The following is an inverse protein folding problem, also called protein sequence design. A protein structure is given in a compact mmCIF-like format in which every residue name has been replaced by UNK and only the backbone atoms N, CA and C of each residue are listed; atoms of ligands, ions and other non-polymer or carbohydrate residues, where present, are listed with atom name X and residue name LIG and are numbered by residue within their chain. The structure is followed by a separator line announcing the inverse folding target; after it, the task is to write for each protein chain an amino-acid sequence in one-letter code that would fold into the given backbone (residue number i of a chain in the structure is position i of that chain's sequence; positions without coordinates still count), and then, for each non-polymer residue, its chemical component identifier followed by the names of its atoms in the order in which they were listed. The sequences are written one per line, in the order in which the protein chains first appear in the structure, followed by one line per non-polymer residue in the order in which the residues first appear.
data_IF_156041460604
#
_entry.id   IF_156041460604
#
_cell.length_a   1.000
_cell.length_b   1.000
_cell.length_c   1.000
_cell.angle_alpha   90.00
_cell.angle_beta   90.00
_cell.angle_gamma   90.00
#
_symmetry.space_group_name_H-M   'P 1'
#
loop_
_entity.id
_entity.type
_entity.pdbx_description
1 polymer ?
#
# COMPACT_ATOMS: atom_id res chain seq x y z
N UNK A 1 -13.84 -8.92 19.61
CA UNK A 1 -13.09 -9.13 19.50
C UNK A 1 -11.93 -9.22 18.39
N UNK A 2 -12.34 -10.28 18.02
CA UNK A 2 -12.14 -10.54 16.31
C UNK A 2 -12.01 -9.69 15.49
N UNK A 3 -12.83 -8.93 15.36
CA UNK A 3 -12.94 -7.60 14.42
C UNK A 3 -11.95 -7.02 14.65
N UNK A 4 -12.02 -6.57 15.91
CA UNK A 4 -10.54 -5.43 16.30
C UNK A 4 -9.37 -5.74 15.83
N UNK A 5 -9.10 -7.05 16.15
CA UNK A 5 -7.82 -7.13 15.64
C UNK A 5 -7.33 -7.21 14.53
N UNK A 6 -8.56 -7.74 13.50
CA UNK A 6 -7.93 -7.94 12.35
C UNK A 6 -7.98 -6.61 11.32
N UNK A 7 -9.06 -5.69 11.97
CA UNK A 7 -8.86 -4.29 11.34
C UNK A 7 -7.40 -3.45 11.96
N UNK A 8 -6.99 -3.78 13.08
CA UNK A 8 -5.37 -3.46 13.51
C UNK A 8 -4.51 -3.96 12.55
N UNK A 9 -4.56 -4.65 12.03
CA UNK A 9 -3.53 -5.53 11.27
C UNK A 9 -3.57 -5.11 9.90
N UNK A 10 -5.17 -4.57 9.70
CA UNK A 10 -5.21 -4.18 8.13
C UNK A 10 -4.35 -3.19 8.16
N UNK A 11 -5.00 -2.39 9.73
CA UNK A 11 -4.18 -1.11 9.38
C UNK A 11 -2.46 -0.93 9.37
N UNK A 12 -2.14 -1.95 9.97
CA UNK A 12 -0.75 -1.79 10.09
C UNK A 12 0.02 -2.38 8.55
N UNK A 13 -0.92 -3.16 7.85
CA UNK A 13 -0.56 -3.64 6.39
C UNK A 13 -0.78 -2.15 5.25
N UNK A 14 -1.62 -1.25 5.82
CA UNK A 14 -2.02 -0.25 4.97
C UNK A 14 -0.70 0.77 5.59
N UNK A 15 -0.51 0.39 6.34
CA UNK A 15 0.75 1.76 6.58
C UNK A 15 1.72 1.73 6.43
N UNK A 16 2.25 -0.05 6.47
CA UNK A 16 3.85 0.08 5.84
C UNK A 16 3.66 -0.65 4.50
N UNK A 17 3.14 -0.48 3.57
CA UNK A 17 3.07 -0.49 2.35
C UNK A 17 3.13 1.07 1.82
N UNK A 18 2.68 2.28 2.47
CA UNK A 18 2.87 3.36 2.63
C UNK A 18 4.19 3.99 3.69
N UNK A 19 4.90 3.29 4.45
CA UNK A 19 6.00 3.51 4.59
C UNK A 19 7.09 3.02 3.80
N UNK A 20 6.75 2.00 3.18
CA UNK A 20 7.61 1.64 2.28
C UNK A 20 8.03 2.43 0.84
N UNK A 21 6.70 2.80 0.39
CA UNK A 21 6.66 3.62 -0.86
C UNK A 21 7.10 4.99 -0.49
N UNK A 22 7.38 5.51 1.14
CA UNK A 22 8.18 6.68 0.74
C UNK A 22 9.58 5.73 1.02
N UNK A 23 10.18 4.92 1.88
CA UNK A 23 11.59 4.63 1.67
C UNK A 23 11.87 4.25 -0.09
N UNK A 24 11.08 3.94 -0.57
CA UNK A 24 11.38 3.58 -2.09
C UNK A 24 12.00 4.75 -2.72
N UNK A 25 11.02 5.65 -2.60
CA UNK A 25 11.29 6.99 -3.20
C UNK A 25 12.49 8.05 -2.46
N UNK A 26 12.48 7.80 -1.25
CA UNK A 26 13.80 8.88 -0.50
C UNK A 26 14.99 7.59 -1.13
N UNK A 27 15.42 6.73 -1.29
CA UNK A 27 16.59 5.82 -1.88
C UNK A 27 16.69 5.94 -3.36
N UNK A 28 15.26 5.79 -4.06
CA UNK A 28 15.87 6.53 -5.59
C UNK A 28 15.86 8.53 -5.49
N UNK A 29 15.86 9.12 -4.38
CA UNK A 29 16.57 10.74 -5.01
C UNK A 29 15.00 11.10 -5.63
N UNK A 30 13.85 10.36 -5.38
CA UNK A 30 12.53 11.39 -6.13
C UNK A 30 11.87 12.27 -5.09
N UNK A 31 10.93 13.15 -5.66
CA UNK A 31 10.54 13.99 -5.19
C UNK A 31 9.60 13.36 -3.97
N UNK A 32 9.41 14.50 -3.31
CA UNK A 32 8.79 14.26 -1.68
C UNK A 32 7.73 14.22 -2.10
N UNK A 33 6.64 13.46 -1.56
CA UNK A 33 4.91 13.41 -1.86
C UNK A 33 4.26 14.30 -0.90
N UNK A 34 3.12 14.78 -1.21
CA UNK A 34 2.96 15.90 -0.27
C UNK A 34 1.56 15.09 0.23
N UNK A 35 1.38 13.49 -0.06
CA UNK A 35 -0.02 12.90 0.56
C UNK A 35 0.59 11.38 0.50
N UNK A 36 -0.19 10.78 1.07
CA UNK A 36 -0.48 9.53 1.11
C UNK A 36 0.17 8.80 -0.26
N UNK A 37 -1.46 9.09 -1.05
CA UNK A 37 -1.82 8.97 -2.26
C UNK A 37 -0.92 9.59 -3.21
N UNK A 38 -0.10 10.38 -3.60
CA UNK A 38 1.29 10.90 -4.26
C UNK A 38 2.21 10.23 -4.00
N UNK A 39 2.61 9.46 -2.78
CA UNK A 39 3.33 8.33 -2.62
C UNK A 39 2.88 7.53 -4.00
N UNK A 40 2.22 6.83 -4.13
CA UNK A 40 2.16 5.96 -5.27
C UNK A 40 1.91 6.48 -6.82
N UNK A 41 1.47 7.43 -7.10
CA UNK A 41 2.17 8.28 -8.05
C UNK A 41 3.30 8.45 -8.30
N UNK A 42 4.40 8.72 -7.46
CA UNK A 42 5.20 8.89 -7.82
C UNK A 42 6.00 7.55 -8.35
N UNK A 43 5.60 6.57 -7.57
CA UNK A 43 6.08 5.77 -7.81
C UNK A 43 5.83 5.01 -9.56
N UNK A 44 4.39 5.35 -9.67
CA UNK A 44 3.99 4.92 -11.14
C UNK A 44 4.50 5.58 -11.94
N UNK A 45 4.86 7.44 -11.91
CA UNK A 45 5.55 7.79 -12.68
C UNK A 45 6.76 7.43 -12.56
N UNK A 46 7.54 6.95 -12.27
CA UNK A 46 9.03 6.41 -12.44
C UNK A 46 9.19 5.21 -13.02
N UNK A 47 7.95 4.61 -13.06
CA UNK A 47 8.09 3.39 -13.56
C UNK A 47 8.54 2.04 -12.78
N UNK A 48 8.59 2.43 -11.50
CA UNK A 48 9.03 1.63 -10.28
C UNK A 48 7.37 0.72 -10.12
N UNK A 49 6.36 1.22 -10.14
CA UNK A 49 4.95 0.75 -10.15
C UNK A 49 4.38 0.58 -11.94
N UNK A 50 3.91 -0.43 -12.14
CA UNK A 50 3.15 -0.18 -13.38
C UNK A 50 1.83 1.05 -12.93
N UNK A 51 1.85 2.12 -14.03
CA UNK A 51 1.00 3.36 -13.63
C UNK A 51 -0.12 3.08 -13.40
N UNK A 52 -1.13 1.47 -14.16
CA UNK A 52 -2.59 1.24 -13.58
C UNK A 52 -2.85 1.24 -12.59
N UNK A 53 -1.45 0.22 -12.53
CA UNK A 53 -1.80 -0.28 -10.64
C UNK A 53 -0.98 0.59 -10.00
N UNK A 54 -0.31 1.52 -9.98
CA UNK A 54 -0.09 2.46 -8.94
C UNK A 54 -1.35 3.29 -8.75
N UNK A 55 -2.43 3.72 -9.91
CA UNK A 55 -3.33 4.38 -9.49
C UNK A 55 -4.50 3.77 -8.39
N UNK A 56 -4.64 2.33 -9.24
CA UNK A 56 -5.42 1.30 -8.88
C UNK A 56 -4.97 1.15 -6.86
N UNK A 57 -3.87 1.12 -6.47
CA UNK A 57 -2.97 0.76 -5.19
C UNK A 57 -2.96 2.35 -4.46
N UNK A 58 -3.31 3.04 -4.86
CA UNK A 58 -3.55 4.84 -4.34
C UNK A 58 -4.29 4.42 -3.49
N UNK A 59 -5.66 3.52 -3.44
CA UNK A 59 -6.80 3.68 -2.90
C UNK A 59 -6.32 2.87 -1.48
N UNK A 60 -4.89 2.76 -1.44
CA UNK A 60 -4.97 1.73 0.12
C UNK A 60 -4.47 3.26 1.36
N UNK A 61 -3.98 4.03 0.58
CA UNK A 61 -3.84 5.49 1.41
C UNK A 61 -5.56 5.87 1.79
N UNK A 62 -6.33 5.85 1.43
CA UNK A 62 -8.16 6.13 1.95
C UNK A 62 -8.11 4.86 2.87
N UNK A 63 -8.01 4.06 2.51
CA UNK A 63 -8.13 2.91 3.42
C UNK A 63 -7.54 2.70 4.61
N UNK A 64 -6.13 3.41 4.43
CA UNK A 64 -5.39 3.39 6.12
C UNK A 64 -6.02 4.37 6.94
N UNK A 65 -6.58 5.64 5.93
CA UNK A 65 -7.28 6.62 6.80
C UNK A 65 -8.32 6.38 7.20
N UNK A 66 -9.31 5.84 6.90
CA UNK A 66 -10.41 5.42 7.23
C UNK A 66 -10.53 4.26 8.21
N UNK A 67 -9.44 3.42 7.93
CA UNK A 67 -9.35 2.79 9.51
C UNK A 67 -8.89 3.31 11.12
N UNK A 68 -8.45 4.03 10.62
CA UNK A 68 -7.60 5.28 11.64
C UNK A 68 -8.80 6.01 12.40
N UNK A 69 -9.32 6.67 11.80
CA UNK A 69 -10.37 7.59 11.96
C UNK A 69 -11.86 6.68 12.01
N UNK A 70 -12.47 5.93 11.40
CA UNK A 70 -13.63 5.25 11.01
C UNK A 70 -13.82 3.83 11.29
N UNK A 71 -13.26 3.16 12.01
CA UNK A 71 -13.22 1.92 11.87
C UNK A 71 -14.42 1.17 12.88
N UNK A 72 -14.95 2.17 13.57
CA UNK A 72 -16.49 1.74 14.33
C UNK A 72 -17.69 1.48 13.43
N UNK A 73 -17.50 2.50 12.06
CA UNK A 73 -18.31 2.46 11.51
C UNK A 73 -18.34 1.30 9.88
N UNK A 74 -17.73 0.44 9.86
CA UNK A 74 -17.36 -0.10 9.11
C UNK A 74 -18.51 -1.78 9.50
N UNK A 75 -18.54 -1.79 8.09
CA UNK A 75 -19.13 -3.01 7.68
C UNK A 75 -18.77 -4.02 7.37
N UNK A 76 -19.13 -5.74 7.97
CA UNK A 76 -17.86 -6.42 7.80
C UNK A 76 -18.24 -7.53 6.38
N UNK A 77 -18.85 -6.78 5.65
CA UNK A 77 -19.45 -7.33 4.28
C UNK A 77 -18.14 -6.56 3.64
N UNK A 78 -18.00 -5.12 3.76
CA UNK A 78 -17.02 -4.21 3.24
C UNK A 78 -15.94 -4.67 3.19
N UNK A 79 -15.45 -4.72 5.03
CA UNK A 79 -14.13 -5.17 5.19
C UNK A 79 -14.02 -6.64 4.30
N UNK A 80 -14.65 -7.73 4.25
CA UNK A 80 -14.14 -8.96 3.59
C UNK A 80 -13.48 -8.65 2.44
N UNK A 81 -14.63 -8.18 1.32
CA UNK A 81 -14.64 -7.25 0.22
C UNK A 81 -12.93 -6.91 -0.07
N UNK A 82 -13.11 -6.12 0.84
CA UNK A 82 -11.37 -5.24 0.62
C UNK A 82 -10.54 -6.23 0.90
N UNK A 83 -10.63 -7.04 1.97
CA UNK A 83 -9.40 -8.06 2.34
C UNK A 83 -8.75 -8.69 1.35
N UNK A 84 -9.93 -9.42 0.56
CA UNK A 84 -9.70 -10.02 -0.34
C UNK A 84 -8.91 -9.38 -1.88
N UNK A 85 -9.44 -8.08 -1.65
CA UNK A 85 -9.11 -7.67 -3.15
C UNK A 85 -7.11 -6.69 -2.38
N UNK A 86 -7.32 -6.57 -1.66
CA UNK A 86 -5.97 -5.89 -0.69
C UNK A 86 -4.65 -6.63 -0.66
N UNK A 87 -5.08 -8.07 -0.09
CA UNK A 87 -4.17 -9.18 -0.39
C UNK A 87 -3.48 -9.57 -1.93
N UNK A 88 -4.20 -9.68 -2.46
CA UNK A 88 -3.58 -9.85 -3.92
C UNK A 88 -2.65 -8.34 -4.76
N UNK A 89 -3.09 -7.21 -4.05
CA UNK A 89 -2.62 -5.70 -4.72
C UNK A 89 -1.56 -6.19 -3.54
N UNK A 90 -1.34 -6.50 -2.82
CA UNK A 90 -0.13 -6.19 -1.33
C UNK A 90 0.93 -7.06 -2.47
N UNK A 91 0.85 -7.93 -2.90
CA UNK A 91 1.81 -9.06 -3.41
C UNK A 91 1.60 -8.75 -4.45
N UNK A 92 1.10 -8.05 -5.71
CA UNK A 92 1.76 -7.66 -6.44
C UNK A 92 2.70 -6.15 -6.39
N UNK A 93 1.85 -5.35 -5.30
CA UNK A 93 2.91 -4.55 -5.15
C UNK A 93 4.97 -4.35 -4.71
N UNK A 94 4.51 -5.86 -4.00
CA UNK A 94 5.98 -6.56 -3.21
C UNK A 94 6.52 -6.99 -4.27
N UNK A 95 6.08 -7.62 -5.44
CA UNK A 95 6.70 -8.19 -6.50
C UNK A 95 7.29 -7.24 -7.27
N UNK A 96 6.70 -5.91 -7.81
CA UNK A 96 6.93 -4.67 -8.42
C UNK A 96 8.32 -3.69 -7.48
N UNK A 97 8.28 -3.50 -6.64
CA UNK A 97 9.06 -3.06 -5.72
C UNK A 97 10.17 -3.83 -5.77
N UNK A 98 10.30 -5.19 -5.50
CA UNK A 98 11.16 -6.01 -5.59
C UNK A 98 12.06 -6.18 -6.62
N UNK A 99 11.42 -5.76 -7.66
CA UNK A 99 11.66 -6.01 -8.93
C UNK A 99 12.89 -4.76 -9.75
N UNK A 100 12.06 -3.65 -8.85
CA UNK A 100 12.63 -2.35 -9.53
C UNK A 100 13.86 -2.41 -8.50
N UNK A 101 14.13 -2.38 -7.00
CA UNK A 101 14.76 -2.63 -6.48
C UNK A 101 16.54 -3.68 -6.65
N UNK A 102 15.77 -4.85 -7.60
CA UNK A 102 16.78 -5.80 -7.78
C UNK A 102 17.12 -7.11 -6.30
N UNK A 103 16.36 -6.61 -5.55
CA UNK A 103 15.68 -7.43 -3.72
C UNK A 103 15.82 -8.81 -4.30
N UNK A 104 15.32 -9.35 -5.53
CA UNK A 104 15.37 -10.94 -6.31
C UNK A 104 16.69 -11.60 -6.55
N UNK A 105 17.52 -10.58 -6.80
CA UNK A 105 18.75 -11.33 -7.42
C UNK A 105 19.79 -11.24 -6.22
N UNK A 106 19.23 -10.25 -4.59
CA UNK A 106 20.10 -10.50 -3.68
C UNK A 106 19.66 -11.60 -2.89
N UNK A 107 18.63 -12.34 -3.17
CA UNK A 107 18.27 -13.21 -2.33
C UNK A 107 18.23 -14.59 -2.75
N UNK A 108 18.17 -14.96 -4.32
CA UNK A 108 18.90 -16.30 -4.34
C UNK A 108 20.50 -15.96 -4.23
#
# INVERSE_FOLDING_TARGET
MYRGALLHYLYLLSDSCIVLAELVIKHKGLRIPQSYAESFDILGDSHILDAEFAYRFARIASFRNFLAHDYEKIDAEVICGQILNSLDDVDQYLIQISAALGLSELID
#
